data_IF_421498841533
#
_entry.id   IF_421498841533
#
_cell.length_a   1.000
_cell.length_b   1.000
_cell.length_c   1.000
_cell.angle_alpha   90.00
_cell.angle_beta   90.00
_cell.angle_gamma   90.00
#
_symmetry.space_group_name_H-M   'P 1'
#
loop_
_entity.id
_entity.type
_entity.pdbx_description
1 polymer ?
#
# COMPACT_ATOMS: atom_id res chain seq x y z
N UNK A 1 -6.41 -30.04 -9.36
CA UNK A 1 -6.29 -30.56 -8.15
C UNK A 1 -5.20 -29.21 -7.60
N UNK A 2 -5.33 -29.13 -6.43
CA UNK A 2 -5.40 -27.65 -6.06
C UNK A 2 -3.80 -27.00 -5.93
N UNK A 3 -3.21 -26.03 -6.63
CA UNK A 3 -2.10 -25.54 -6.40
C UNK A 3 -1.81 -24.68 -5.05
N UNK A 4 -3.25 -24.06 -4.27
CA UNK A 4 -2.91 -24.09 -3.23
C UNK A 4 -2.25 -24.65 -2.18
N UNK A 5 -2.56 -26.05 -2.30
CA UNK A 5 -1.96 -27.27 -1.21
C UNK A 5 -0.36 -27.26 -1.23
N UNK A 6 0.19 -26.89 -2.33
CA UNK A 6 1.52 -27.10 -2.66
C UNK A 6 1.98 -25.57 -2.04
N UNK A 7 1.19 -24.56 -2.16
CA UNK A 7 2.19 -23.29 -1.46
C UNK A 7 2.14 -23.16 0.30
N UNK A 8 0.81 -24.11 0.24
CA UNK A 8 0.97 -24.41 2.24
C UNK A 8 2.38 -25.26 2.53
N UNK A 9 2.53 -26.89 1.90
CA UNK A 9 3.51 -27.60 2.12
C UNK A 9 5.12 -26.85 1.61
N UNK A 10 5.20 -25.35 1.24
CA UNK A 10 6.15 -24.57 1.40
C UNK A 10 6.60 -24.09 2.25
N UNK A 11 5.50 -23.61 3.12
CA UNK A 11 5.70 -23.29 4.50
C UNK A 11 6.55 -23.91 5.30
N UNK A 12 6.33 -25.09 5.46
CA UNK A 12 6.81 -25.89 6.32
C UNK A 12 7.77 -26.77 6.17
N UNK A 13 7.94 -27.20 5.33
CA UNK A 13 9.27 -27.81 4.40
C UNK A 13 11.24 -27.43 3.89
N UNK A 14 10.30 -26.52 3.11
CA UNK A 14 11.45 -25.62 2.38
C UNK A 14 11.96 -26.33 0.60
N UNK A 15 11.02 -27.45 0.77
CA UNK A 15 11.28 -28.21 -0.02
C UNK A 15 10.52 -27.63 -1.86
N UNK A 16 11.03 -26.77 -1.67
CA UNK A 16 10.91 -25.98 -3.49
C UNK A 16 11.51 -27.21 -4.57
N UNK A 17 10.63 -27.81 -5.20
CA UNK A 17 11.05 -28.56 -6.41
C UNK A 17 11.79 -28.16 -7.78
N UNK A 18 12.68 -28.86 -8.25
CA UNK A 18 13.28 -27.84 -9.64
C UNK A 18 11.73 -27.91 -10.73
N UNK A 19 10.88 -28.09 -10.65
CA UNK A 19 9.62 -28.17 -11.25
C UNK A 19 8.86 -27.24 -11.01
N UNK A 20 8.52 -26.91 -9.74
CA UNK A 20 8.04 -25.79 -9.09
C UNK A 20 9.15 -24.37 -9.28
N UNK A 21 10.06 -24.42 -9.37
CA UNK A 21 11.13 -23.74 -9.53
C UNK A 21 11.10 -22.98 -11.19
N UNK A 22 10.71 -24.37 -12.08
CA UNK A 22 10.15 -23.82 -13.32
C UNK A 22 9.03 -23.46 -13.27
N UNK A 23 8.18 -23.44 -12.70
CA UNK A 23 7.01 -22.87 -12.86
C UNK A 23 6.88 -21.48 -12.67
N UNK A 24 7.14 -21.50 -11.48
CA UNK A 24 7.81 -19.99 -10.89
C UNK A 24 8.31 -19.15 -11.83
N UNK A 25 9.59 -19.23 -12.84
CA UNK A 25 10.24 -19.17 -13.97
C UNK A 25 8.86 -18.31 -15.20
N UNK A 26 7.85 -19.24 -15.02
CA UNK A 26 6.96 -19.06 -16.49
C UNK A 26 6.58 -18.06 -16.16
N UNK A 27 6.14 -17.29 -14.55
CA UNK A 27 5.46 -16.16 -14.20
C UNK A 27 6.16 -14.72 -14.17
N UNK A 28 7.56 -14.75 -14.73
CA UNK A 28 8.35 -13.58 -14.67
C UNK A 28 8.05 -13.05 -16.39
N UNK A 29 7.75 -11.61 -16.16
CA UNK A 29 7.31 -10.62 -17.13
C UNK A 29 8.54 -10.56 -17.97
N UNK A 30 8.49 -10.86 -19.35
CA UNK A 30 9.12 -10.97 -20.04
C UNK A 30 8.97 -10.23 -21.28
N UNK A 31 9.60 -9.05 -21.74
CA UNK A 31 9.86 -8.49 -23.00
C UNK A 31 9.59 -9.71 -23.95
N UNK A 32 8.03 -9.28 -24.81
CA UNK A 32 7.71 -10.08 -25.80
C UNK A 32 7.30 -11.79 -25.54
N UNK A 33 7.67 -12.06 -24.15
CA UNK A 33 6.98 -13.77 -24.26
C UNK A 33 5.72 -13.90 -24.15
N UNK A 34 4.89 -14.92 -24.91
CA UNK A 34 3.68 -15.58 -24.81
C UNK A 34 3.03 -15.33 -23.94
N UNK A 35 3.44 -14.92 -22.55
CA UNK A 35 2.77 -15.45 -21.57
C UNK A 35 2.76 -13.92 -20.26
N UNK A 36 2.71 -13.26 -21.24
CA UNK A 36 3.28 -11.45 -20.23
C UNK A 36 1.24 -11.39 -20.71
N UNK A 37 0.68 -10.92 -20.13
CA UNK A 37 -0.50 -10.53 -19.61
C UNK A 37 -0.45 -8.91 -20.50
N UNK A 38 -1.43 -8.40 -20.63
CA UNK A 38 -1.82 -6.92 -21.78
C UNK A 38 -1.97 -6.15 -20.18
N UNK A 39 -1.33 -5.26 -19.47
CA UNK A 39 -1.00 -4.48 -18.20
C UNK A 39 -2.22 -2.97 -19.19
N UNK A 40 -2.50 -2.83 -19.86
CA UNK A 40 -3.13 -2.08 -20.32
C UNK A 40 -5.02 -2.74 -20.49
N UNK A 41 -5.26 -3.88 -20.62
CA UNK A 41 -7.06 -4.05 -20.27
C UNK A 41 -6.58 -5.02 -19.01
N UNK A 42 -8.15 -5.10 -18.55
CA UNK A 42 -8.66 -5.81 -17.34
C UNK A 42 -8.19 -7.32 -18.12
N UNK A 43 -8.08 -8.13 -16.63
CA UNK A 43 -8.48 -7.73 -15.50
C UNK A 43 -6.69 -6.86 -14.76
N UNK A 44 -5.67 -7.00 -15.55
CA UNK A 44 -4.13 -6.68 -15.43
C UNK A 44 -3.69 -5.31 -15.89
N UNK A 45 -5.09 -4.39 -16.06
CA UNK A 45 -4.93 -2.96 -16.01
C UNK A 45 -5.12 -2.30 -14.61
N UNK A 46 -5.58 -3.10 -13.48
CA UNK A 46 -5.94 -3.18 -12.15
C UNK A 46 -4.70 -3.37 -11.26
N UNK A 47 -3.83 -4.16 -11.74
CA UNK A 47 -3.19 -5.11 -10.92
C UNK A 47 -2.22 -3.76 -10.43
N UNK A 48 -1.39 -4.66 -8.85
CA UNK A 48 -0.89 -3.71 -7.74
C UNK A 48 0.52 -4.18 -8.02
N UNK A 49 1.52 -3.50 -7.51
CA UNK A 49 2.97 -3.78 -7.27
C UNK A 49 2.97 -4.13 -6.07
N UNK A 50 3.44 -5.39 -5.70
CA UNK A 50 4.33 -5.44 -4.17
C UNK A 50 5.67 -5.74 -4.26
N UNK A 51 6.67 -4.54 -4.01
CA UNK A 51 7.78 -4.73 -3.97
C UNK A 51 8.28 -4.27 -2.56
N UNK A 52 9.84 -4.65 -2.16
CA UNK A 52 10.25 -4.27 -0.50
C UNK A 52 11.19 -2.92 -0.69
N UNK A 53 10.94 -3.07 -2.18
CA UNK A 53 11.72 -1.42 -2.07
C UNK A 53 11.19 -0.28 -1.86
N UNK A 54 10.91 0.95 -1.89
CA UNK A 54 10.54 2.00 -1.23
C UNK A 54 10.93 2.96 -2.59
N UNK A 55 12.02 2.85 -2.81
CA UNK A 55 12.32 3.56 -4.09
C UNK A 55 11.51 3.10 -5.37
N UNK A 56 11.20 1.75 -5.65
CA UNK A 56 10.72 1.48 -6.42
C UNK A 56 9.20 1.70 -6.55
N UNK A 57 8.57 1.51 -5.54
CA UNK A 57 7.51 1.64 -4.90
C UNK A 57 7.12 2.86 -5.18
N UNK A 58 7.60 4.38 -4.73
CA UNK A 58 7.66 5.70 -4.93
C UNK A 58 7.62 6.07 -6.86
N UNK A 59 8.77 5.35 -7.36
CA UNK A 59 8.72 5.51 -8.81
C UNK A 59 7.52 4.69 -9.52
N UNK A 60 7.02 3.54 -8.99
CA UNK A 60 5.92 2.85 -9.80
C UNK A 60 4.79 3.93 -9.27
N UNK A 61 4.41 4.19 -8.39
CA UNK A 61 3.25 5.14 -7.87
C UNK A 61 3.41 6.37 -8.77
N UNK A 62 4.39 7.13 -9.02
CA UNK A 62 4.46 8.11 -9.60
C UNK A 62 4.18 7.64 -11.11
N UNK A 63 4.41 7.12 -11.89
CA UNK A 63 4.71 6.63 -13.06
C UNK A 63 2.85 6.26 -13.50
N UNK A 64 2.06 5.02 -12.14
CA UNK A 64 0.93 4.93 -12.30
C UNK A 64 -0.16 5.98 -12.30
N UNK A 65 0.59 6.78 -11.67
CA UNK A 65 -0.28 8.08 -11.48
C UNK A 65 -0.54 9.10 -12.88
N UNK A 66 0.51 9.43 -13.39
CA UNK A 66 0.56 9.68 -14.54
C UNK A 66 -0.03 9.00 -15.83
N UNK A 67 0.21 7.53 -16.03
CA UNK A 67 -0.24 6.86 -16.85
C UNK A 67 -1.75 7.15 -16.19
N UNK A 68 -2.51 7.04 -15.38
CA UNK A 68 -4.18 7.13 -15.13
C UNK A 68 -4.58 8.64 -15.40
N UNK A 69 -3.89 9.54 -15.30
CA UNK A 69 -4.77 11.07 -15.74
C UNK A 69 -4.37 10.93 -17.07
N UNK A 70 -3.31 10.62 -17.63
CA UNK A 70 -3.02 10.44 -19.35
C UNK A 70 -4.24 9.87 -19.83
N UNK A 71 -4.76 8.60 -19.20
CA UNK A 71 -5.74 7.52 -20.11
C UNK A 71 -7.11 8.13 -19.89
N UNK A 72 -7.35 8.77 -18.37
CA UNK A 72 -8.67 9.58 -18.20
C UNK A 72 -8.98 11.08 -18.57
N UNK A 73 -8.00 11.28 -18.52
CA UNK A 73 -7.72 13.19 -19.09
C UNK A 73 -8.20 13.24 -17.56
N UNK A 74 -8.25 13.16 -16.19
CA UNK A 74 -8.19 13.79 -15.27
C UNK A 74 -6.91 14.86 -15.04
N UNK A 75 -7.37 15.55 -14.07
CA UNK A 75 -6.22 16.62 -13.61
C UNK A 75 -5.54 15.80 -12.54
N UNK A 76 -3.94 15.93 -12.33
CA UNK A 76 -2.77 15.64 -11.45
C UNK A 76 -2.59 16.68 -10.44
N UNK A 77 -3.58 16.97 -9.43
CA UNK A 77 -3.37 17.93 -8.54
C UNK A 77 -2.22 17.33 -7.37
N UNK A 78 -1.18 18.34 -7.28
CA UNK A 78 -0.19 18.24 -6.44
C UNK A 78 -0.77 19.20 -4.84
N UNK A 79 -1.01 18.78 -4.24
CA UNK A 79 -1.63 18.88 -3.16
C UNK A 79 -0.14 19.01 -1.47
N UNK A 80 -0.12 20.39 -1.26
CA UNK A 80 1.26 20.73 -0.58
C UNK A 80 0.04 20.60 0.94
N UNK A 81 1.21 20.39 2.08
CA UNK A 81 0.11 20.48 3.60
C UNK A 81 0.34 22.26 3.88
N UNK A 82 -0.98 22.34 4.65
CA UNK A 82 -0.86 23.36 5.55
C UNK A 82 -0.08 23.42 6.63
N UNK A 83 1.02 23.86 7.41
CA UNK A 83 1.69 23.96 8.01
C UNK A 83 1.63 25.59 8.76
N UNK A 84 1.21 25.54 10.08
CA UNK A 84 1.52 26.61 11.07
C UNK A 84 2.49 26.43 12.40
N UNK A 85 2.79 27.31 12.63
CA UNK A 85 3.58 27.01 14.14
C UNK A 85 3.22 28.30 15.32
N UNK A 86 4.13 28.18 16.21
CA UNK A 86 3.94 28.97 17.54
C UNK A 86 2.01 28.81 18.13
N UNK A 87 2.31 30.12 19.71
CA UNK A 87 1.50 29.86 20.17
C UNK A 87 1.67 31.73 20.60
N UNK A 88 0.87 32.85 19.47
CA UNK A 88 -0.28 32.58 19.20
C UNK A 88 0.23 31.49 17.43
N UNK A 89 -0.92 31.19 16.79
CA UNK A 89 -0.72 30.37 15.78
C UNK A 89 0.04 31.84 14.47
N UNK A 90 0.64 31.12 13.60
CA UNK A 90 1.65 31.95 12.49
C UNK A 90 1.47 30.94 11.56
N UNK A 91 1.83 31.29 10.71
CA UNK A 91 2.60 31.25 9.13
C UNK A 91 4.29 30.60 9.42
N UNK A 92 4.32 29.23 9.10
CA UNK A 92 5.84 29.26 9.34
C UNK A 92 7.04 30.27 9.06
N UNK A 93 7.94 30.07 9.37
CA UNK A 93 9.32 30.95 8.48
C UNK A 93 9.91 30.29 7.53
N UNK A 94 10.79 30.93 6.80
CA UNK A 94 11.02 29.88 6.02
C UNK A 94 12.94 29.01 6.28
N UNK A 95 12.85 29.26 7.82
CA UNK A 95 13.61 28.20 8.30
C UNK A 95 13.18 26.75 8.93
N UNK A 96 11.60 27.44 9.12
CA UNK A 96 10.78 26.08 9.66
C UNK A 96 10.23 25.68 8.86
N UNK A 97 10.15 25.84 7.65
CA UNK A 97 10.01 25.17 6.18
C UNK A 97 10.89 24.16 5.79
N UNK A 98 12.14 25.01 5.73
CA UNK A 98 13.38 24.17 5.62
C UNK A 98 13.35 23.03 6.35
N UNK A 99 13.09 23.06 8.19
CA UNK A 99 13.85 22.14 9.22
C UNK A 99 12.24 21.29 8.62
N UNK A 100 11.10 21.77 8.56
CA UNK A 100 9.98 20.62 7.93
C UNK A 100 10.03 19.76 6.89
N UNK A 101 10.89 20.66 5.64
CA UNK A 101 11.10 19.61 4.65
C UNK A 101 12.26 18.60 4.86
N UNK A 102 12.89 18.63 5.75
CA UNK A 102 14.12 17.86 6.39
C UNK A 102 13.43 16.61 6.95
N UNK A 103 12.20 17.04 7.67
CA UNK A 103 11.41 16.05 8.67
C UNK A 103 11.00 14.69 8.33
N UNK A 104 11.37 13.61 8.63
CA UNK A 104 10.78 12.18 8.14
C UNK A 104 9.47 12.54 8.11
N UNK A 105 8.65 11.89 7.65
CA UNK A 105 7.33 12.01 7.49
C UNK A 105 6.84 11.34 9.08
N UNK A 106 7.31 9.82 9.45
CA UNK A 106 7.18 9.32 11.10
C UNK A 106 7.02 10.50 11.91
N UNK A 107 8.25 11.33 11.64
CA UNK A 107 8.24 12.61 12.78
C UNK A 107 7.46 13.51 12.50
N UNK A 108 6.60 13.42 11.44
CA UNK A 108 5.48 14.47 11.42
C UNK A 108 3.70 14.18 11.65
N UNK A 109 3.93 13.44 12.32
CA UNK A 109 2.53 12.56 12.52
C UNK A 109 2.25 11.94 11.29
N UNK A 110 2.54 10.86 10.68
CA UNK A 110 2.45 10.33 9.85
C UNK A 110 1.77 11.16 8.40
N UNK A 111 1.53 12.54 8.17
CA UNK A 111 1.26 13.53 7.31
C UNK A 111 2.15 13.73 6.15
N UNK A 112 2.25 13.34 4.94
CA UNK A 112 3.20 13.81 4.05
C UNK A 112 2.85 15.10 3.83
N UNK A 113 4.18 15.93 3.74
CA UNK A 113 4.28 17.25 3.21
C UNK A 113 3.99 17.47 1.68
N UNK A 114 3.77 16.60 0.78
CA UNK A 114 3.02 17.02 -0.40
C UNK A 114 2.15 15.25 -0.77
N UNK A 115 1.35 15.29 -1.43
CA UNK A 115 0.40 14.62 -2.23
C UNK A 115 -0.05 14.64 -3.29
N UNK A 116 0.08 13.74 -4.02
CA UNK A 116 -0.23 13.98 -5.78
C UNK A 116 -1.83 13.17 -5.65
N UNK A 117 -2.59 14.18 -5.90
CA UNK A 117 -4.08 13.11 -6.62
C UNK A 117 -5.09 13.56 -7.39
N UNK A 118 -5.87 12.51 -8.05
CA UNK A 118 -6.34 12.72 -9.26
C UNK A 118 -7.93 12.11 -8.75
N UNK A 119 -8.79 12.48 -9.86
CA UNK A 119 -10.09 11.74 -9.74
C UNK A 119 -9.92 10.10 -10.53
N UNK A 120 -10.91 9.42 -9.94
CA UNK A 120 -10.30 7.95 -10.70
C UNK A 120 -9.40 7.48 -9.72
N UNK A 121 -8.40 7.88 -9.13
CA UNK A 121 -7.07 7.12 -8.57
C UNK A 121 -7.07 6.50 -7.15
N UNK A 122 -6.10 5.31 -7.23
CA UNK A 122 -6.03 4.13 -6.69
C UNK A 122 -4.81 4.73 -5.06
N UNK A 123 -6.40 5.07 -4.28
CA UNK A 123 -5.27 5.68 -3.08
C UNK A 123 -5.84 4.55 -1.50
N UNK A 124 -4.88 4.60 -0.64
CA UNK A 124 -4.90 3.88 0.49
C UNK A 124 -4.99 4.71 2.18
N UNK A 125 -5.53 4.69 2.84
CA UNK A 125 -6.05 5.61 3.97
C UNK A 125 -4.54 5.23 4.64
N UNK A 126 -3.92 5.83 5.52
CA UNK A 126 -2.60 5.51 6.63
C UNK A 126 -2.63 6.01 7.72
N UNK A 127 -3.78 6.83 8.10
CA UNK A 127 -3.96 6.73 9.66
C UNK A 127 -5.71 6.60 9.55
N UNK A 128 -5.81 6.19 11.04
CA UNK A 128 -7.57 6.07 11.63
C UNK A 128 -7.74 7.47 11.72
N UNK A 129 -9.10 7.95 10.30
CA UNK A 129 -9.52 8.96 9.96
C UNK A 129 -11.01 8.86 9.79
N UNK A 130 -12.03 9.22 10.98
CA UNK A 130 -12.93 8.30 11.34
C UNK A 130 -13.00 7.07 11.92
N UNK A 131 -13.20 6.79 12.92
CA UNK A 131 -13.68 5.57 14.02
C UNK A 131 -15.16 4.96 13.67
N UNK A 132 -15.92 6.38 13.32
CA UNK A 132 -17.44 6.06 12.64
C UNK A 132 -17.77 5.57 11.32
N UNK A 133 -16.70 5.40 10.03
CA UNK A 133 -16.52 5.11 9.17
C UNK A 133 -16.47 4.15 8.53
N UNK A 134 -15.95 3.19 9.25
CA UNK A 134 -15.17 1.92 8.74
C UNK A 134 -13.69 2.07 8.18
N UNK A 135 -13.46 3.00 8.36
CA UNK A 135 -11.97 3.53 7.70
C UNK A 135 -10.82 2.94 8.16
N UNK A 136 -10.66 1.90 8.28
CA UNK A 136 -9.04 1.40 9.22
C UNK A 136 -7.80 1.98 8.02
N UNK A 137 -6.78 2.19 9.14
CA UNK A 137 -5.37 2.14 8.35
C UNK A 137 -5.34 1.04 7.94
N UNK A 138 -4.87 1.26 5.93
CA UNK A 138 -4.95 0.01 4.64
C UNK A 138 -6.26 -0.11 4.28
N UNK A 139 -7.28 0.61 4.18
CA UNK A 139 -7.93 0.42 3.72
C UNK A 139 -7.82 1.37 2.30
N UNK A 140 -8.08 -0.08 1.07
CA UNK A 140 -8.24 0.52 -0.37
C UNK A 140 -9.27 0.79 -1.03
N UNK A 141 -9.26 1.99 -1.98
CA UNK A 141 -10.63 2.62 -2.50
C UNK A 141 -9.65 3.27 -3.74
N UNK A 142 -11.30 4.28 -4.23
CA UNK A 142 -10.78 5.28 -5.28
C UNK A 142 -11.33 6.31 -4.80
N UNK A 143 -10.15 7.55 -5.51
CA UNK A 143 -11.29 8.95 -5.01
C UNK A 143 -11.99 8.84 -6.32
N UNK A 144 -13.15 9.15 -5.84
CA UNK A 144 -14.76 9.41 -7.04
C UNK A 144 -14.19 11.13 -7.27
N UNK A 145 -14.05 12.08 -6.49
CA UNK A 145 -14.46 13.53 -6.57
C UNK A 145 -13.59 14.29 -5.40
N UNK A 146 -12.89 15.53 -5.78
CA UNK A 146 -12.25 16.35 -5.11
C UNK A 146 -12.93 17.87 -5.38
N UNK A 147 -12.76 18.61 -3.56
CA UNK A 147 -13.65 19.59 -3.21
C UNK A 147 -12.47 20.27 -2.54
N UNK A 148 -12.28 21.36 -3.89
CA UNK A 148 -11.25 22.27 -3.52
C UNK A 148 -11.11 23.27 -2.62
N UNK A 149 -10.70 23.76 -1.78
CA UNK A 149 -10.39 24.62 -0.50
C UNK A 149 -11.33 26.04 -0.75
N UNK A 150 -12.09 26.55 -0.31
CA UNK A 150 -12.45 28.22 -0.55
C UNK A 150 -11.98 28.85 -1.20
N UNK A 151 -10.66 29.26 -0.75
CA UNK A 151 -9.49 29.99 -0.38
C UNK A 151 -8.64 29.65 -1.60
N UNK A 152 -9.02 28.63 -2.65
CA UNK A 152 -7.63 28.42 -4.01
C UNK A 152 -8.88 29.51 -5.22
N UNK A 153 -8.25 29.66 -5.70
CA UNK A 153 -8.39 30.60 -6.66
C UNK A 153 -9.71 30.10 -7.46
N UNK A 154 -10.41 30.41 -8.40
CA UNK A 154 -11.61 29.39 -9.10
C UNK A 154 -11.26 28.79 -10.31
N UNK A 155 -10.06 29.60 -11.14
CA UNK A 155 -9.25 28.42 -11.99
C UNK A 155 -7.90 28.56 -11.84
N UNK A 156 -7.28 27.65 -12.82
CA UNK A 156 -6.11 27.80 -12.98
C UNK A 156 -5.48 27.44 -13.81
N UNK A 157 -4.76 28.35 -14.30
CA UNK A 157 -3.84 28.44 -15.90
C UNK A 157 -3.36 26.54 -16.36
N UNK A 158 -2.68 26.15 -15.28
CA UNK A 158 -2.57 24.71 -15.20
C UNK A 158 -3.70 23.48 -15.64
N UNK A 159 -4.94 24.05 -15.44
CA UNK A 159 -6.04 22.98 -15.85
C UNK A 159 -6.03 22.19 -17.31
N UNK A 160 -5.46 23.48 -18.14
CA UNK A 160 -5.20 23.01 -19.54
C UNK A 160 -3.93 21.98 -19.66
N UNK A 161 -3.25 21.61 -18.87
CA UNK A 161 -1.62 21.38 -19.19
C UNK A 161 -2.00 19.52 -18.19
N UNK A 162 -3.10 19.45 -17.67
CA UNK A 162 -3.49 18.31 -16.57
C UNK A 162 -2.86 18.15 -15.47
N UNK A 163 -2.09 19.57 -15.06
CA UNK A 163 -1.53 19.35 -13.85
C UNK A 163 -1.83 20.82 -13.17
N UNK A 164 -1.74 20.79 -11.74
CA UNK A 164 -2.30 21.36 -11.29
C UNK A 164 -1.51 21.97 -9.80
N UNK A 165 -1.40 22.92 -9.27
CA UNK A 165 -0.33 22.69 -8.29
C UNK A 165 -1.51 23.94 -7.21
N UNK A 166 -1.92 23.14 -6.60
CA UNK A 166 -2.76 23.83 -4.94
C UNK A 166 -1.83 24.77 -3.98
N UNK A 167 -2.67 25.82 -3.72
CA UNK A 167 -2.08 26.50 -2.40
C UNK A 167 -2.18 25.85 -1.06
N UNK A 168 -3.75 25.21 -0.99
CA UNK A 168 -4.50 24.32 0.09
C UNK A 168 -4.50 23.05 0.16
N UNK A 169 -4.79 22.56 1.20
CA UNK A 169 -5.13 21.24 0.81
C UNK A 169 -7.02 21.00 0.70
N UNK A 170 -7.10 20.04 -0.28
CA UNK A 170 -8.60 20.42 -0.42
C UNK A 170 -9.58 20.24 0.67
N UNK A 171 -10.66 20.74 0.43
CA UNK A 171 -11.88 20.78 1.50
C UNK A 171 -12.05 19.38 2.02
N UNK A 172 -12.04 18.34 0.90
CA UNK A 172 -13.44 17.12 1.29
C UNK A 172 -12.67 16.44 -0.46
N UNK A 173 -12.60 15.57 0.00
CA UNK A 173 -12.51 14.06 -0.97
C UNK A 173 -13.39 13.20 -1.01
N UNK A 174 -13.88 12.82 -1.80
CA UNK A 174 -14.94 11.14 -1.57
C UNK A 174 -14.29 10.24 -2.22
N UNK A 175 -14.62 9.34 -0.80
CA UNK A 175 -13.61 7.95 -1.39
C UNK A 175 -14.42 7.02 -1.23
N UNK A 176 -14.29 6.27 -2.39
CA UNK A 176 -14.90 4.54 -2.66
C UNK A 176 -14.50 3.22 -2.04
N UNK A 177 -14.15 2.93 -0.79
CA UNK A 177 -13.47 1.48 -0.15
C UNK A 177 -13.69 0.61 -1.07
N UNK A 178 -13.06 0.08 -1.41
CA UNK A 178 -12.82 -1.80 -2.23
C UNK A 178 -13.97 -2.88 -1.04
N UNK A 179 -13.56 -2.39 0.02
CA UNK A 179 -14.04 -3.59 0.75
C UNK A 179 -14.86 -2.85 2.20
N UNK A 180 -15.93 -3.18 3.16
CA UNK A 180 -16.52 -3.18 3.87
C UNK A 180 -17.76 -2.14 3.20
N UNK A 181 -18.72 -2.49 4.57
CA UNK A 181 -19.85 -1.29 4.42
C UNK A 181 -19.78 -0.15 4.69
N UNK A 182 -20.20 1.08 4.21
CA UNK A 182 -20.24 2.42 4.65
C UNK A 182 -21.47 2.97 4.95
N UNK A 183 -20.96 3.79 5.97
CA UNK A 183 -22.28 4.33 6.43
C UNK A 183 -23.37 5.51 5.61
N UNK A 184 -24.16 5.56 5.72
CA UNK A 184 -24.91 6.29 4.42
C UNK A 184 -24.75 7.83 4.93
N UNK A 185 -24.80 8.78 4.00
CA UNK A 185 -24.33 10.04 4.78
C UNK A 185 -25.03 10.93 3.89
N UNK A 186 -26.02 11.50 4.85
CA UNK A 186 -26.68 12.54 3.36
C UNK A 186 -26.10 13.49 2.60
N UNK A 187 -26.65 13.38 1.44
CA UNK A 187 -26.16 14.17 0.20
C UNK A 187 -25.06 13.49 -0.49
N UNK A 188 -25.20 12.66 0.23
CA UNK A 188 -23.46 11.45 0.06
C UNK A 188 -24.28 10.40 -1.55
N UNK A 189 -23.55 9.97 -2.25
CA UNK A 189 -23.74 8.71 -2.90
C UNK A 189 -23.65 7.50 -1.99
N UNK A 190 -24.38 6.73 -2.47
CA UNK A 190 -23.85 5.20 -1.35
C UNK A 190 -23.09 4.38 -1.85
N UNK A 191 -22.02 4.41 -0.64
CA UNK A 191 -20.92 3.36 -1.18
C UNK A 191 -19.60 4.55 -0.85
N UNK A 192 -20.01 5.69 -1.03
CA UNK A 192 -19.22 6.74 -0.96
C UNK A 192 -18.31 7.21 0.90
N UNK A 193 -17.43 7.59 0.74
CA UNK A 193 -16.93 8.36 2.63
C UNK A 193 -16.31 9.67 1.72
N UNK A 194 -16.88 10.61 3.05
CA UNK A 194 -15.94 12.02 2.87
C UNK A 194 -14.84 11.52 3.27
N UNK A 195 -13.44 12.07 3.13
CA UNK A 195 -12.85 12.33 3.67
C UNK A 195 -12.14 14.07 3.93
N UNK A 196 -11.56 14.14 4.75
CA UNK A 196 -10.87 15.34 5.28
C UNK A 196 -9.58 14.90 5.88
N UNK A 197 -9.08 16.32 5.34
CA UNK A 197 -7.66 17.01 6.02
C UNK A 197 -7.55 16.46 7.47
N UNK A 198 -6.51 16.06 7.84
CA UNK A 198 -6.21 15.58 9.42
C UNK A 198 -5.20 16.42 9.96
N UNK A 199 -5.18 16.38 10.99
CA UNK A 199 -4.03 17.40 11.74
C UNK A 199 -2.83 16.78 12.56
N UNK A 200 -1.92 17.44 12.52
CA UNK A 200 -1.15 16.38 13.22
C UNK A 200 -0.08 17.55 14.02
N UNK A 201 0.29 17.55 15.19
CA UNK A 201 1.35 18.81 15.95
C UNK A 201 2.57 18.08 15.83
N UNK A 202 3.95 18.14 15.35
CA UNK A 202 4.98 17.96 15.77
C UNK A 202 6.00 18.99 16.01
N UNK A 203 7.21 19.08 16.48
CA UNK A 203 8.30 19.88 17.12
C UNK A 203 9.33 19.87 15.70
N UNK A 204 9.69 20.98 15.39
CA UNK A 204 11.08 21.20 14.65
C UNK A 204 12.03 21.95 15.10
N UNK A 205 13.48 22.09 15.06
CA UNK A 205 14.57 22.87 15.57
C UNK A 205 14.79 23.68 14.80
N UNK A 206 14.54 24.90 15.11
CA UNK A 206 15.40 25.67 14.87
C UNK A 206 16.65 26.26 14.22
N UNK A 207 17.60 27.04 13.65
CA UNK A 207 19.02 27.26 13.64
C UNK A 207 19.27 27.85 15.57
N UNK A 208 19.59 26.76 15.81
CA UNK A 208 19.80 27.03 17.62
C UNK A 208 19.43 25.99 18.41
N UNK A 209 19.30 26.29 19.53
CA UNK A 209 18.38 25.35 20.64
C UNK A 209 16.97 25.62 20.56
N UNK A 210 16.32 26.65 20.22
CA UNK A 210 15.00 27.31 20.25
C UNK A 210 14.22 25.75 19.32
N UNK A 211 13.47 25.42 19.83
CA UNK A 211 12.41 24.15 19.22
C UNK A 211 11.27 24.79 18.92
N UNK A 212 10.39 25.23 17.91
CA UNK A 212 8.82 25.17 17.65
C UNK A 212 7.88 24.24 17.62
N UNK A 213 7.02 24.23 17.81
CA UNK A 213 5.76 23.29 17.53
C UNK A 213 5.28 23.68 16.16
N UNK A 214 4.53 22.95 15.37
CA UNK A 214 4.31 22.89 14.08
C UNK A 214 3.16 22.19 13.97
N UNK A 215 2.48 22.58 13.16
CA UNK A 215 0.52 21.79 12.84
C UNK A 215 0.75 22.01 11.64
N UNK A 216 0.53 20.41 11.64
CA UNK A 216 0.11 20.22 10.34
C UNK A 216 -0.81 19.50 10.06
N UNK A 217 -2.03 20.58 8.75
CA UNK A 217 -2.98 19.84 8.13
C UNK A 217 -2.89 19.32 6.90
N UNK A 218 -3.20 18.06 6.54
CA UNK A 218 -3.19 17.17 5.19
C UNK A 218 -4.04 15.66 5.18
N UNK A 219 -4.32 15.11 4.48
CA UNK A 219 -4.99 14.05 4.60
C UNK A 219 -4.18 12.86 4.59
N UNK A 220 -4.69 12.24 5.21
CA UNK A 220 -3.74 10.82 5.86
C UNK A 220 -3.75 9.48 4.63
N UNK A 221 -3.91 10.03 3.50
CA UNK A 221 -4.02 8.73 2.38
C UNK A 221 -2.44 8.83 1.22
N UNK A 222 -2.45 7.70 1.01
CA UNK A 222 -1.29 7.80 -0.22
C UNK A 222 -1.79 6.70 -1.37
N UNK A 223 -1.00 7.08 -2.38
CA UNK A 223 -1.30 6.69 -3.91
C UNK A 223 -0.99 4.87 -3.22
N UNK A 224 -1.73 4.38 -4.41
CA UNK A 224 -1.97 2.64 -3.91
C UNK A 224 -1.71 1.52 -5.00
N UNK A 225 -0.81 2.18 -5.89
CA UNK A 225 -0.70 1.70 -7.12
C UNK A 225 0.78 0.44 -6.90
N UNK A 226 1.05 0.96 -6.19
CA UNK A 226 2.25 -0.03 -5.27
C UNK A 226 2.19 0.32 -3.91
N UNK A 227 2.63 -1.20 -3.14
CA UNK A 227 3.03 -0.86 -1.76
C UNK A 227 4.18 -2.50 -1.58
N UNK A 228 4.70 -2.23 -0.09
CA UNK A 228 5.54 -3.00 0.25
C UNK A 228 4.85 -4.27 0.90
N UNK A 229 5.57 -4.96 1.30
CA UNK A 229 5.49 -6.43 1.47
C UNK A 229 4.34 -6.24 2.89
N UNK A 230 5.01 -5.54 3.67
CA UNK A 230 4.10 -5.25 5.03
C UNK A 230 2.79 -4.90 5.01
N UNK A 231 2.75 -4.06 4.53
CA UNK A 231 1.23 -3.42 3.65
C UNK A 231 0.25 -4.09 3.26
N UNK A 232 0.84 -4.97 2.28
CA UNK A 232 0.23 -6.41 2.00
C UNK A 232 -0.43 -7.47 2.57
N UNK A 233 0.07 -7.22 3.78
CA UNK A 233 -0.37 -8.62 4.76
C UNK A 233 -2.21 -8.52 5.19
N UNK A 234 -2.46 -9.47 5.04
CA UNK A 234 -4.17 -9.28 5.45
C UNK A 234 -4.60 -8.71 4.43
N UNK A 235 -4.78 -8.51 2.91
CA UNK A 235 -5.18 -7.72 1.79
C UNK A 235 -5.35 -9.19 0.86
N UNK A 236 -6.54 -9.42 0.53
CA UNK A 236 -6.59 -10.20 -0.96
C UNK A 236 -6.19 -9.25 -2.17
N UNK A 237 -5.43 -9.46 -2.48
CA UNK A 237 -5.56 -8.90 -4.45
C UNK A 237 -5.48 -9.87 -5.71
N UNK A 238 -6.61 -9.24 -5.87
CA UNK A 238 -7.22 -9.98 -7.22
C UNK A 238 -6.33 -10.18 -8.34
N UNK A 239 -5.26 -9.35 -8.74
CA UNK A 239 -3.95 -9.12 -9.45
C UNK A 239 -3.05 -8.49 -9.28
N UNK A 240 -1.48 -9.03 -8.82
CA UNK A 240 -0.67 -8.88 -8.53
C UNK A 240 0.59 -9.01 -9.28
N UNK A 241 1.53 -8.09 -9.53
CA UNK A 241 3.27 -8.33 -9.55
C UNK A 241 3.85 -8.36 -8.54
N UNK A 242 4.28 -9.03 -8.32
CA UNK A 242 6.02 -9.23 -6.95
C UNK A 242 7.03 -8.96 -7.56
N UNK A 243 7.39 -8.29 -6.50
CA UNK A 243 9.31 -7.46 -7.31
C UNK A 243 10.30 -8.68 -6.13
N UNK A 244 10.46 -9.86 -6.14
CA UNK A 244 11.58 -11.02 -5.74
C UNK A 244 12.61 -10.65 -6.08
N UNK A 245 12.87 -9.82 -7.46
CA UNK A 245 14.15 -10.34 -7.75
C UNK A 245 15.80 -9.43 -6.83
N UNK A 246 16.40 -10.30 -7.08
CA UNK A 246 17.90 -9.86 -5.99
C UNK A 246 18.01 -8.76 -5.76
N UNK A 247 18.86 -7.65 -4.99
CA UNK A 247 20.06 -7.29 -5.42
C UNK A 247 20.73 -6.87 -4.34
N UNK A 248 22.50 -6.52 -4.70
CA UNK A 248 23.31 -6.68 -3.98
C UNK A 248 23.35 -6.07 -2.35
N UNK A 249 22.27 -5.43 -1.91
CA UNK A 249 22.20 -4.37 -0.68
C UNK A 249 21.41 -4.72 -0.07
N UNK A 250 20.03 -5.58 -0.01
CA UNK A 250 19.28 -6.15 0.35
C UNK A 250 18.51 -7.48 0.01
N UNK A 251 18.97 -8.63 0.40
CA UNK A 251 19.06 -10.35 0.00
C UNK A 251 17.08 -10.21 0.71
N UNK A 252 16.44 -10.87 -0.65
CA UNK A 252 14.91 -10.58 -0.58
C UNK A 252 14.89 -11.83 0.23
N UNK A 253 13.95 -11.04 1.69
CA UNK A 253 13.49 -12.14 2.88
C UNK A 253 12.77 -13.30 2.14
N UNK A 254 13.24 -14.69 2.46
CA UNK A 254 11.82 -16.26 1.66
C UNK A 254 10.85 -15.30 1.94
N UNK A 255 10.04 -15.41 3.61
CA UNK A 255 9.04 -14.98 3.70
C UNK A 255 8.54 -13.96 3.24
N UNK A 256 9.24 -13.00 2.97
CA UNK A 256 8.45 -11.83 2.01
C UNK A 256 8.00 -12.03 0.21
N UNK A 257 8.82 -13.46 0.04
CA UNK A 257 8.39 -14.02 -1.29
C UNK A 257 7.29 -14.80 -0.91
N UNK A 258 7.14 -15.26 -0.05
CA UNK A 258 5.97 -16.10 0.13
C UNK A 258 4.50 -15.43 0.39
N UNK A 259 5.26 -14.40 1.20
CA UNK A 259 4.01 -14.06 1.68
C UNK A 259 3.11 -13.05 0.97
N UNK A 260 4.28 -12.57 -0.62
CA UNK A 260 3.52 -11.86 -1.66
C UNK A 260 3.14 -13.01 -2.39
N UNK A 261 3.31 -14.10 -2.94
CA UNK A 261 3.17 -15.24 -3.18
C UNK A 261 1.46 -15.45 -2.93
N UNK A 262 1.54 -15.38 -1.87
CA UNK A 262 0.29 -16.26 -1.36
C UNK A 262 -0.92 -15.19 -1.29
N UNK A 263 -0.70 -14.07 -1.94
CA UNK A 263 -1.59 -13.39 -2.38
C UNK A 263 -2.88 -13.17 -3.12
N UNK A 264 -2.06 -13.38 -4.17
CA UNK A 264 -3.18 -13.72 -5.28
C UNK A 264 -3.63 -15.00 -5.07
N UNK A 265 -4.99 -15.34 -5.61
CA UNK A 265 -6.03 -16.78 -6.26
C UNK A 265 -5.32 -17.92 -7.01
N UNK A 266 -4.48 -17.75 -7.39
CA UNK A 266 -3.59 -18.58 -8.45
C UNK A 266 -2.58 -18.14 -9.12
N UNK A 267 -2.11 -19.12 -10.29
CA UNK A 267 -0.75 -18.48 -11.03
C UNK A 267 -1.47 -17.60 -12.25
N UNK A 268 -2.51 -17.85 -12.56
CA UNK A 268 -3.42 -16.48 -13.51
C UNK A 268 -3.45 -15.56 -12.93
N UNK A 269 -3.35 -15.05 -11.72
CA UNK A 269 -3.78 -13.54 -10.91
C UNK A 269 -1.74 -12.86 -10.63
N UNK A 270 -0.86 -13.51 -10.50
CA UNK A 270 0.33 -13.16 -10.00
C UNK A 270 1.07 -13.36 -11.33
N UNK A 271 2.35 -12.46 -11.65
CA UNK A 271 3.26 -12.07 -12.48
C UNK A 271 4.33 -11.63 -11.67
N UNK A 272 5.74 -11.88 -11.57
CA UNK A 272 6.74 -11.56 -11.16
C UNK A 272 7.74 -10.47 -12.27
N UNK A 273 7.94 -9.60 -11.02
CA UNK A 273 8.40 -8.11 -11.93
C UNK A 273 9.58 -8.73 -13.02
N UNK A 274 10.46 -9.78 -12.04
CA UNK A 274 11.71 -10.14 -12.69
C UNK A 274 12.28 -11.07 -12.43
N UNK A 275 13.44 -11.65 -12.71
CA UNK A 275 14.05 -13.10 -12.44
C UNK A 275 14.40 -12.71 -10.93
N UNK A 276 14.14 -14.08 -10.02
CA UNK A 276 14.47 -14.18 -8.63
C UNK A 276 15.75 -15.42 -8.63
N UNK A 277 16.06 -14.88 -7.55
CA UNK A 277 17.33 -16.64 -7.07
C UNK A 277 16.56 -17.58 -6.92
N UNK A 278 16.89 -18.76 -6.98
CA UNK A 278 15.91 -20.14 -6.54
C UNK A 278 16.28 -19.90 -5.23
N UNK A 279 17.37 -19.92 -4.62
CA UNK A 279 17.68 -20.20 -3.40
C UNK A 279 16.99 -19.55 -2.26
N UNK A 280 16.54 -18.76 -2.36
CA UNK A 280 15.31 -18.10 -1.98
C UNK A 280 14.37 -19.08 -1.31
N UNK A 281 13.98 -19.95 -2.35
CA UNK A 281 12.65 -21.18 -1.86
C UNK A 281 13.25 -22.32 -1.54
N UNK A 282 14.72 -22.45 -1.74
CA UNK A 282 15.16 -23.63 -0.95
C UNK A 282 15.71 -24.03 0.21
N UNK A 283 16.18 -22.48 0.83
CA UNK A 283 15.96 -22.44 2.09
C UNK A 283 15.28 -22.46 3.66
N UNK A 284 14.89 -23.34 4.51
CA UNK A 284 14.04 -22.54 5.07
C UNK A 284 14.45 -21.80 6.25
N UNK A 285 13.51 -20.45 6.19
CA UNK A 285 14.07 -19.04 6.62
C UNK A 285 14.54 -18.95 8.29
N UNK A 286 13.86 -20.57 8.73
CA UNK A 286 13.97 -20.36 10.54
C UNK A 286 13.92 -22.42 10.88
N UNK A 287 14.96 -22.76 11.33
CA UNK A 287 15.19 -24.04 12.20
C UNK A 287 14.23 -23.55 13.07
N UNK A 288 13.88 -22.35 14.21
CA UNK A 288 13.25 -22.63 14.88
C UNK A 288 12.17 -22.46 14.86
N UNK A 289 11.34 -22.00 13.76
CA UNK A 289 10.37 -22.09 12.90
C UNK A 289 9.61 -23.43 12.78
N UNK A 290 10.35 -24.12 11.88
CA UNK A 290 10.72 -25.85 11.51
C UNK A 290 10.45 -26.51 12.49
N UNK A 291 10.92 -26.09 13.66
CA UNK A 291 10.71 -27.23 15.12
C UNK A 291 9.38 -27.29 15.87
N UNK A 292 8.94 -25.73 15.86
CA UNK A 292 7.78 -24.89 16.10
C UNK A 292 6.54 -25.93 15.43
N UNK A 293 6.29 -25.86 13.83
CA UNK A 293 5.46 -25.86 13.09
C UNK A 293 5.56 -27.45 13.61
N UNK A 294 6.85 -27.98 13.67
CA UNK A 294 6.58 -29.58 13.36
C UNK A 294 6.01 -30.35 14.94
N UNK A 295 6.21 -29.32 16.32
CA UNK A 295 5.69 -29.01 17.28
C UNK A 295 3.39 -29.19 17.50
N UNK A 296 3.51 -28.31 16.46
CA UNK A 296 2.14 -27.63 16.78
C UNK A 296 1.38 -29.10 15.62
N UNK A 297 2.02 -29.58 14.22
CA UNK A 297 1.81 -30.48 13.78
C UNK A 297 1.23 -31.76 14.79
N UNK A 298 2.41 -32.65 15.55
CA UNK A 298 2.34 -33.62 16.34
C UNK A 298 1.24 -32.92 17.67
N UNK A 299 0.77 -32.22 17.93
CA UNK A 299 -0.51 -31.59 19.10
C UNK A 299 -1.29 -31.65 18.56
N UNK A 300 -1.58 -30.88 16.90
CA UNK A 300 -2.58 -31.09 15.57
C UNK A 300 -3.07 -32.58 15.95
N UNK A 301 -2.22 -33.39 15.23
CA UNK A 301 -2.45 -35.04 15.22
C UNK A 301 -2.69 -35.82 16.67
N UNK A 302 -1.70 -35.36 17.87
CA UNK A 302 -2.45 -36.27 18.95
C UNK A 302 -3.92 -35.47 19.14
N UNK A 303 -4.55 -34.08 19.26
CA UNK A 303 -5.84 -33.26 19.21
C UNK A 303 -6.72 -34.35 18.43
N UNK A 304 -6.20 -34.52 17.46
CA UNK A 304 -7.35 -35.02 16.09
C UNK A 304 -7.48 -36.75 16.45
N UNK A 305 -6.62 -37.36 17.03
CA UNK A 305 -6.19 -38.71 17.75
C UNK A 305 -7.51 -38.73 18.87
N UNK A 306 -7.06 -38.01 19.41
CA UNK A 306 -8.25 -37.45 21.00
C UNK A 306 -9.75 -37.77 20.34
N UNK A 307 -10.03 -37.09 19.20
CA UNK A 307 -11.12 -36.43 18.91
C UNK A 307 -11.58 -37.50 18.45
N UNK A 308 -11.07 -38.17 17.57
CA UNK A 308 -11.61 -39.98 16.90
C UNK A 308 -11.81 -40.56 17.79
N UNK A 309 -10.53 -40.93 18.70
CA UNK A 309 -11.53 -41.88 19.99
C UNK A 309 -12.31 -41.58 20.62
N UNK A 310 -13.05 -40.33 20.73
CA UNK A 310 -14.43 -40.03 21.62
C UNK A 310 -14.44 -39.51 22.73
N UNK A 311 -12.84 -38.99 23.25
CA UNK A 311 -12.61 -38.45 24.20
C UNK A 311 -12.88 -36.97 23.89
N UNK A 312 -13.47 -36.43 24.68
CA UNK A 312 -14.21 -35.36 24.95
C UNK A 312 -14.52 -34.90 25.84
N UNK A 313 -13.44 -34.10 26.70
CA UNK A 313 -13.28 -33.45 27.74
C UNK A 313 -14.37 -31.90 27.81
N UNK A 314 -15.34 -32.03 27.80
CA UNK A 314 -16.41 -31.10 27.81
C UNK A 314 -16.43 -30.85 29.49
N UNK A 315 -15.65 -29.48 29.71
CA UNK A 315 -16.03 -29.39 30.49
C UNK A 315 -16.35 -27.79 30.44
#
# INVERSE_FOLDING_TARGET
>A
MNSVSNFDQWQTDGDCTEEDIAELEKLVITENGDNTPDFDSDPWSDAVLVTPRNAVREAWNKAAMRKHCSRTGNILYEVPAEDTAGNPVRECDMWEREAISKTKQEKSGRLPHRLEVAIGMKAMITFNTATEADLANGSRGTIESIVLDPREPPTYDGERMGHVRLKYPPAMMLFRPYQGSVAKFPGIPEGLVPIFPSQASFKVKHHGTRTTSVKRRQFALVVAYAFTDHKAQGQTLDYAIIDIGPTKRFPVNPFAAYVALSRGRGRDSIRLLRKFDASIFTRHPSEHLRLEDKRLLDLANMTKTKFQSGFYDFK
#
